data_IF_275330536909
#
_entry.id   IF_275330536909
#
_cell.length_a   1.000
_cell.length_b   1.000
_cell.length_c   1.000
_cell.angle_alpha   90.00
_cell.angle_beta   90.00
_cell.angle_gamma   90.00
#
_symmetry.space_group_name_H-M   'P 1'
#
loop_
_entity.id
_entity.type
_entity.pdbx_description
1 polymer ?
#
# COMPACT_ATOMS: atom_id res chain seq x y z
N UNK A 1 19.89 -10.47 4.48
CA UNK A 1 19.16 -11.06 3.22
C UNK A 1 18.88 -9.76 2.67
N UNK A 2 19.02 -9.79 0.91
CA UNK A 2 18.01 -8.21 0.98
C UNK A 2 17.23 -9.29 -0.54
N UNK A 3 15.81 -8.94 -0.79
CA UNK A 3 15.14 -9.78 -1.19
C UNK A 3 14.24 -9.03 -1.88
N UNK A 4 13.41 -8.44 -2.97
CA UNK A 4 12.63 -7.95 -3.61
C UNK A 4 11.34 -9.16 -4.42
N UNK A 5 10.20 -8.80 -4.01
CA UNK A 5 8.94 -9.32 -4.39
C UNK A 5 8.00 -8.63 -5.11
N UNK A 6 7.15 -8.94 -6.27
CA UNK A 6 6.38 -7.78 -7.08
C UNK A 6 5.20 -8.76 -7.05
N UNK A 7 4.27 -8.03 -6.26
CA UNK A 7 2.89 -8.70 -5.88
C UNK A 7 2.01 -8.04 -7.18
N UNK A 8 1.99 -6.79 -7.37
CA UNK A 8 1.34 -7.09 -8.82
C UNK A 8 2.48 -5.68 -10.07
N UNK A 9 2.07 -5.91 -11.16
CA UNK A 9 3.30 -5.52 -12.58
C UNK A 9 2.50 -4.39 -13.52
N UNK A 10 1.05 -4.27 -13.22
CA UNK A 10 0.35 -3.82 -14.23
C UNK A 10 0.30 -2.87 -13.98
N UNK A 11 -0.10 -2.09 -14.86
CA UNK A 11 -0.43 -0.65 -14.93
C UNK A 11 -2.07 0.01 -15.04
N UNK A 12 -2.60 0.93 -14.79
CA UNK A 12 -3.59 1.79 -14.97
C UNK A 12 -4.90 0.59 -14.35
N UNK A 13 -4.89 -0.59 -14.84
CA UNK A 13 -6.27 -1.49 -14.25
C UNK A 13 -5.74 -2.81 -13.56
N UNK A 14 -6.25 -3.38 -12.58
CA UNK A 14 -5.61 -5.15 -12.93
C UNK A 14 -7.05 -5.94 -13.88
N UNK A 15 -5.62 -6.27 -14.83
CA UNK A 15 -6.27 -7.38 -15.46
C UNK A 15 -6.42 -8.84 -15.43
N UNK A 16 -6.92 -9.34 -14.46
CA UNK A 16 -6.84 -10.79 -14.27
C UNK A 16 -7.27 -11.87 -15.48
N UNK A 17 -7.06 -12.60 -16.15
CA UNK A 17 -7.30 -13.56 -16.86
C UNK A 17 -6.13 -14.24 -17.96
N UNK A 18 -6.96 -15.69 -18.25
CA UNK A 18 -6.01 -16.80 -19.12
C UNK A 18 -4.75 -15.99 -19.52
N UNK A 19 -5.25 -14.99 -20.29
CA UNK A 19 -3.86 -14.48 -20.93
C UNK A 19 -2.94 -13.53 -20.11
N UNK A 20 -3.30 -13.25 -19.05
CA UNK A 20 -2.18 -12.45 -18.24
C UNK A 20 -1.77 -13.30 -16.57
N UNK A 21 -2.65 -14.66 -16.55
CA UNK A 21 -2.76 -14.89 -15.26
C UNK A 21 -0.96 -15.70 -14.97
N UNK A 22 0.03 -16.03 -16.48
CA UNK A 22 1.37 -15.98 -15.79
C UNK A 22 2.15 -15.51 -15.41
N UNK A 23 1.94 -14.04 -15.36
CA UNK A 23 2.52 -12.82 -14.90
C UNK A 23 1.75 -12.39 -13.30
N UNK A 24 0.46 -12.34 -13.65
CA UNK A 24 -0.54 -11.96 -12.69
C UNK A 24 -1.26 -10.60 -13.19
N UNK A 25 -2.10 -10.53 -12.47
CA UNK A 25 -3.28 -9.14 -12.82
C UNK A 25 -3.32 -8.01 -12.14
N UNK A 26 -2.56 -8.17 -11.02
CA UNK A 26 -2.20 -7.05 -9.98
C UNK A 26 -1.82 -5.99 -10.40
N UNK A 27 -2.18 -4.79 -10.04
CA UNK A 27 -1.54 -2.95 -10.74
C UNK A 27 -0.41 -3.18 -9.40
N UNK A 28 0.56 -2.68 -9.73
CA UNK A 28 1.78 -1.54 -9.07
C UNK A 28 2.07 -1.97 -7.37
N UNK A 29 2.58 -2.93 -7.35
CA UNK A 29 2.69 -3.63 -5.56
C UNK A 29 4.39 -4.24 -5.42
N UNK A 30 5.31 -3.50 -5.01
CA UNK A 30 6.47 -4.20 -4.73
C UNK A 30 7.33 -4.56 -3.31
N UNK A 31 7.39 -5.32 -2.74
CA UNK A 31 8.05 -5.74 -1.37
C UNK A 31 9.15 -5.86 -1.80
N UNK A 32 10.43 -4.45 -0.66
CA UNK A 32 11.54 -4.77 -0.48
C UNK A 32 11.94 -5.29 0.94
N UNK A 33 12.52 -6.17 1.16
CA UNK A 33 13.09 -6.51 2.65
C UNK A 33 14.78 -6.23 2.65
N UNK A 34 15.12 -5.56 3.44
CA UNK A 34 16.36 -5.56 4.00
C UNK A 34 16.93 -5.12 5.75
N UNK A 35 17.25 -6.67 5.58
CA UNK A 35 17.43 -6.85 7.16
C UNK A 35 15.97 -7.10 7.61
N UNK A 36 15.53 -6.06 9.25
CA UNK A 36 14.41 -5.53 9.76
C UNK A 36 13.47 -4.83 9.10
N UNK A 37 13.82 -3.85 7.82
CA UNK A 37 13.01 -2.95 6.74
C UNK A 37 12.05 -3.79 6.39
N UNK A 38 10.98 -3.51 6.26
CA UNK A 38 10.00 -3.64 5.40
C UNK A 38 9.75 -2.76 4.50
N UNK A 39 9.73 -2.28 3.36
CA UNK A 39 9.95 -0.98 2.45
C UNK A 39 8.38 -1.89 0.91
N UNK A 40 7.37 -0.95 0.96
CA UNK A 40 7.01 -1.24 0.25
C UNK A 40 6.82 -0.25 -1.00
N UNK A 41 6.52 -0.65 -2.27
CA UNK A 41 6.72 0.80 -3.45
C UNK A 41 5.26 0.11 -4.24
N UNK A 42 4.44 1.38 -4.13
CA UNK A 42 2.93 1.46 -4.78
C UNK A 42 1.92 0.63 -3.20
N UNK A 43 0.96 1.09 -3.22
CA UNK A 43 -0.28 0.56 -3.16
C UNK A 43 -1.13 0.37 -3.91
N UNK A 44 -1.11 -0.46 -5.18
CA UNK A 44 -1.78 -0.78 -6.10
C UNK A 44 -2.60 -2.18 -5.73
N UNK A 45 -3.70 -2.81 -6.47
CA UNK A 45 -4.33 -4.11 -6.24
C UNK A 45 -3.54 -5.17 -5.71
N UNK A 46 -2.15 -4.86 -6.27
CA UNK A 46 -1.07 -5.99 -5.55
C UNK A 46 -0.90 -5.70 -4.24
N UNK A 47 -1.11 -4.92 -3.66
CA UNK A 47 -1.04 -4.30 -2.19
C UNK A 47 -1.59 -5.58 -1.34
N UNK A 48 -2.92 -6.04 -1.33
CA UNK A 48 -3.72 -7.13 -0.99
C UNK A 48 -3.30 -8.26 -0.90
N UNK A 49 -2.42 -8.53 -1.44
CA UNK A 49 -1.66 -10.05 -1.87
C UNK A 49 -0.49 -10.04 -0.81
N UNK A 50 0.08 -9.09 -0.24
CA UNK A 50 0.96 -8.75 0.29
C UNK A 50 0.30 -8.48 1.54
N UNK A 51 -0.28 -7.94 2.17
CA UNK A 51 -1.32 -7.45 3.42
C UNK A 51 -1.66 -9.06 3.60
N UNK A 52 -2.41 -9.77 2.89
CA UNK A 52 -2.35 -11.24 3.32
C UNK A 52 -1.30 -11.91 3.51
N UNK A 53 -0.52 -11.87 2.79
CA UNK A 53 1.01 -12.75 3.45
C UNK A 53 1.54 -12.34 4.62
N UNK A 54 1.03 -10.73 4.84
CA UNK A 54 2.07 -10.64 5.79
C UNK A 54 1.46 -10.59 7.25
N UNK A 55 -0.08 -10.60 6.91
CA UNK A 55 -0.36 -11.36 8.18
C UNK A 55 -0.50 -13.06 8.70
N UNK A 56 -0.54 -13.46 7.54
CA UNK A 56 -0.18 -15.05 8.10
C UNK A 56 1.39 -15.51 8.41
N UNK A 57 2.48 -14.44 7.82
CA UNK A 57 4.10 -14.87 8.05
C UNK A 57 4.56 -13.97 8.94
N UNK A 58 4.45 -12.72 9.09
CA UNK A 58 4.96 -11.84 9.97
C UNK A 58 4.31 -11.49 11.02
N UNK A 59 2.89 -11.57 10.83
CA UNK A 59 1.96 -10.60 12.28
C UNK A 59 2.49 -11.92 13.48
N UNK A 60 3.47 -13.37 13.81
CA UNK A 60 3.04 -14.18 14.62
C UNK A 60 4.44 -13.18 15.23
N UNK A 61 5.31 -12.49 14.91
CA UNK A 61 6.67 -12.28 15.38
C UNK A 61 6.18 -10.73 15.90
N UNK A 62 4.45 -9.85 15.81
CA UNK A 62 4.34 -8.55 16.15
C UNK A 62 3.72 -7.71 14.91
N UNK A 63 3.20 -6.80 15.22
CA UNK A 63 2.66 -5.97 14.49
C UNK A 63 3.39 -5.58 13.43
N UNK A 64 3.13 -5.09 12.39
CA UNK A 64 3.39 -4.88 11.13
C UNK A 64 4.05 -3.16 11.29
N UNK A 65 5.66 -3.21 10.77
CA UNK A 65 6.21 -2.30 10.43
C UNK A 65 7.00 -1.71 9.23
N UNK A 66 6.42 -0.37 8.81
CA UNK A 66 6.75 -0.39 6.82
C UNK A 66 6.90 0.72 6.58
N UNK A 67 7.44 1.10 5.93
CA UNK A 67 7.86 2.06 4.84
C UNK A 67 7.36 2.07 3.71
N UNK A 68 6.06 2.78 3.02
CA UNK A 68 5.18 2.74 1.72
C UNK A 68 5.41 4.10 1.20
N UNK A 69 6.08 3.65 0.25
CA UNK A 69 6.43 4.86 -0.77
C UNK A 69 5.42 4.74 -2.16
N UNK A 70 4.56 5.83 -1.80
CA UNK A 70 3.76 5.74 -3.49
C UNK A 70 4.19 6.98 -4.45
N UNK A 71 4.55 6.30 -5.28
CA UNK A 71 5.35 6.89 -6.94
C UNK A 71 4.45 8.10 -7.22
N UNK A 72 3.41 7.91 -7.64
CA UNK A 72 2.25 8.81 -7.96
C UNK A 72 0.91 8.41 -7.51
N UNK A 73 0.19 9.71 -7.47
CA UNK A 73 -1.29 9.54 -6.57
C UNK A 73 -2.25 9.03 -7.92
N UNK A 74 -2.20 8.14 -9.09
CA UNK A 74 -2.82 7.55 -10.04
C UNK A 74 -3.34 6.44 -9.39
N UNK A 75 -4.66 5.88 -9.48
CA UNK A 75 -5.85 5.48 -8.96
C UNK A 75 -4.94 3.95 -8.71
N UNK A 76 -4.14 3.47 -9.75
CA UNK A 76 -3.48 2.23 -10.13
C UNK A 76 -2.64 2.15 -9.37
N UNK A 77 -2.09 3.17 -8.87
CA UNK A 77 -0.62 2.84 -7.57
C UNK A 77 -1.50 2.91 -6.09
N UNK A 78 -2.93 3.80 -5.78
CA UNK A 78 -3.57 3.76 -4.72
C UNK A 78 -4.65 2.79 -4.53
N UNK A 79 -5.13 2.02 -5.22
CA UNK A 79 -6.54 1.47 -4.79
C UNK A 79 -6.46 0.61 -4.11
N UNK A 80 -5.30 -0.46 -4.00
CA UNK A 80 -5.18 -1.49 -2.97
C UNK A 80 -5.33 -0.88 -1.09
N UNK A 81 -4.81 0.39 -1.15
CA UNK A 81 -4.66 0.61 0.04
C UNK A 81 -6.17 0.45 1.23
N UNK A 82 -7.22 0.46 0.81
CA UNK A 82 -8.33 0.25 1.37
C UNK A 82 -8.48 -1.65 1.97
N UNK A 83 -7.74 -2.37 0.91
CA UNK A 83 -7.68 -3.99 1.35
C UNK A 83 -6.37 -4.38 1.88
N UNK A 84 -5.00 -3.23 2.56
CA UNK A 84 -4.17 -3.58 3.02
C UNK A 84 -4.12 -3.81 4.52
N UNK A 85 -5.10 -5.30 4.69
CA UNK A 85 -5.29 -5.76 5.89
C UNK A 85 -4.14 -5.62 7.34
N UNK A 86 -2.97 -5.10 6.86
CA UNK A 86 -2.61 -4.72 8.50
C UNK A 86 -2.97 -3.19 8.75
N UNK A 87 -3.44 -2.22 7.96
CA UNK A 87 -4.05 -0.95 8.42
C UNK A 87 -5.47 -1.23 9.64
N UNK A 88 -5.34 -2.47 9.76
CA UNK A 88 -7.00 -2.24 10.96
C UNK A 88 -6.14 -3.39 11.81
N UNK A 89 -4.88 -3.70 11.69
CA UNK A 89 -4.49 -4.16 13.03
C UNK A 89 -3.75 -3.18 14.12
N UNK A 90 -3.97 -3.32 15.39
CA UNK A 90 -3.36 -2.63 16.54
C UNK A 90 -2.11 -2.68 16.72
N UNK A 91 -1.23 -1.69 16.87
CA UNK A 91 0.01 -1.85 17.03
C UNK A 91 0.54 -1.73 15.70
N UNK A 92 0.34 -1.60 14.55
CA UNK A 92 0.65 -1.40 13.12
C UNK A 92 1.02 -0.17 13.16
N UNK A 93 2.81 -0.23 12.25
CA UNK A 93 3.29 1.08 12.11
C UNK A 93 3.78 1.71 10.60
N UNK A 94 2.58 2.63 9.80
CA UNK A 94 3.13 2.96 8.77
C UNK A 94 3.55 4.55 8.05
N UNK A 95 4.66 4.56 7.74
CA UNK A 95 4.84 5.86 7.29
C UNK A 95 4.99 5.49 5.62
N UNK A 96 3.96 5.98 5.39
CA UNK A 96 3.82 6.60 3.94
C UNK A 96 4.09 8.07 3.16
N UNK A 97 4.85 7.51 2.00
CA UNK A 97 5.36 8.91 1.99
C UNK A 97 5.25 8.69 -0.01
N UNK A 98 5.55 10.09 -0.75
CA UNK A 98 4.37 10.25 -1.70
C UNK A 98 5.08 11.67 -2.16
N UNK A 99 5.07 11.59 -3.54
CA UNK A 99 5.47 13.51 -4.25
C UNK A 99 4.93 14.23 -3.39
N UNK A 100 4.93 15.80 -3.87
CA UNK A 100 4.28 17.06 -3.40
C UNK A 100 3.41 16.62 -4.91
N UNK A 101 2.19 17.11 -4.50
CA UNK A 101 0.83 16.97 -5.02
C UNK A 101 1.14 18.42 -5.79
N UNK A 102 0.40 18.44 -6.92
CA UNK A 102 0.69 19.74 -7.52
C UNK A 102 -0.96 20.54 -7.39
N UNK A 103 -2.19 19.88 -6.87
CA UNK A 103 -2.96 20.26 -6.04
C UNK A 103 -2.95 20.43 -4.29
N UNK A 104 -3.82 21.30 -4.05
CA UNK A 104 -3.84 21.27 -2.67
C UNK A 104 -4.49 20.38 -1.69
N UNK A 105 -4.52 19.28 -2.03
CA UNK A 105 -4.23 17.99 -1.16
C UNK A 105 -3.43 17.58 -0.62
N UNK A 106 -3.08 17.32 0.56
CA UNK A 106 -2.31 16.57 0.99
C UNK A 106 -2.07 15.33 0.58
N UNK A 107 -1.31 14.24 0.80
CA UNK A 107 -0.62 12.54 0.51
C UNK A 107 -2.17 11.94 1.46
N UNK A 108 -2.20 12.30 2.38
CA UNK A 108 -3.02 12.27 3.79
C UNK A 108 -4.35 12.13 3.23
N UNK A 109 -5.02 13.39 2.81
CA UNK A 109 -6.66 14.22 2.13
C UNK A 109 -6.78 12.54 1.05
N UNK A 110 -5.60 12.79 -0.07
CA UNK A 110 -5.53 12.21 -1.03
C UNK A 110 -6.14 10.17 -0.63
N UNK A 111 -5.28 9.88 -0.25
CA UNK A 111 -4.98 8.23 0.70
C UNK A 111 -6.89 8.17 1.33
N UNK A 112 -6.68 9.10 2.23
CA UNK A 112 -8.10 9.10 3.03
C UNK A 112 -9.46 9.50 2.27
N UNK A 113 -9.60 9.68 0.92
CA UNK A 113 -10.37 9.62 -0.01
C UNK A 113 -10.93 8.36 -0.20
N UNK A 114 -10.39 7.52 -0.20
CA UNK A 114 -10.87 6.14 -0.96
C UNK A 114 -10.84 5.41 0.48
N UNK A 115 -11.20 6.15 1.90
CA UNK A 115 -11.52 5.54 3.28
C UNK A 115 -12.78 6.41 3.96
N UNK A 116 -13.44 7.32 2.62
CA UNK A 116 -14.37 7.89 3.35
C UNK A 116 -15.48 7.09 2.82
N UNK A 117 -16.66 7.11 3.64
CA UNK A 117 -17.72 6.34 3.69
C UNK A 117 -18.44 5.67 2.45
N UNK A 118 -18.32 6.96 1.98
CA UNK A 118 -18.83 7.16 -0.17
C UNK A 118 -18.25 5.97 -0.57
N UNK A 119 -16.92 5.45 -0.61
CA UNK A 119 -16.09 4.40 -1.63
C UNK A 119 -15.88 3.42 -0.53
N UNK A 120 -15.75 2.99 0.60
CA UNK A 120 -15.37 1.66 1.82
C UNK A 120 -16.54 2.08 2.94
N UNK A 121 -16.64 1.03 3.73
CA UNK A 121 -17.09 1.00 5.14
C UNK A 121 -16.34 1.17 5.94
N UNK A 122 -14.99 1.47 6.08
CA UNK A 122 -14.52 1.81 7.10
C UNK A 122 -13.32 3.22 6.98
N UNK A 123 -13.99 4.22 7.64
CA UNK A 123 -13.67 5.18 7.45
C UNK A 123 -11.65 5.58 8.02
N UNK A 124 -11.45 6.18 7.74
CA UNK A 124 -9.78 7.03 7.81
C UNK A 124 -9.18 6.97 9.39
N UNK A 125 -10.25 7.73 9.91
CA UNK A 125 -10.14 7.87 11.66
C UNK A 125 -10.83 6.46 11.84
N UNK A 126 -11.33 5.53 11.70
CA UNK A 126 -11.47 4.58 12.33
C UNK A 126 -10.35 3.09 12.26
N UNK A 127 -9.60 3.47 11.41
CA UNK A 127 -7.97 2.92 11.49
C UNK A 127 -6.89 2.11 12.71
N UNK A 128 -7.03 1.20 12.54
CA UNK A 128 -6.32 0.64 13.84
C UNK A 128 -4.77 1.11 14.28
N UNK A 129 -4.56 1.20 12.68
CA UNK A 129 -2.67 1.18 12.83
C UNK A 129 -2.50 2.88 12.77
N UNK A 130 -0.94 2.84 13.72
CA UNK A 130 -0.76 4.10 13.25
C UNK A 130 0.10 4.70 11.87
N UNK A 131 -0.64 5.40 11.24
CA UNK A 131 -0.08 6.09 10.36
C UNK A 131 0.38 6.94 10.15
N UNK A 132 1.54 7.81 9.10
CA UNK A 132 2.60 9.24 9.14
C UNK A 132 2.31 9.30 7.62
N UNK A 133 1.91 10.49 7.21
CA UNK A 133 2.34 10.86 5.89
C UNK A 133 3.28 11.80 6.07
N UNK A 134 3.96 11.81 4.88
CA UNK A 134 5.09 12.57 4.45
C UNK A 134 5.54 12.73 3.13
N UNK A 135 5.26 14.25 2.75
CA UNK A 135 5.49 14.54 1.12
C UNK A 135 6.73 14.62 0.54
N UNK A 136 7.47 13.64 -0.17
CA UNK A 136 8.57 14.30 -0.93
C UNK A 136 8.96 15.20 -2.02
N UNK A 137 9.66 16.19 -0.99
CA UNK A 137 10.54 17.17 -2.72
C UNK A 137 11.62 16.73 -3.61
N UNK A 138 11.77 16.74 -4.79
CA UNK A 138 12.82 16.63 -5.34
C UNK A 138 13.62 17.81 -4.73
N UNK A 139 15.30 17.43 -4.81
CA UNK A 139 15.79 18.27 -3.80
C UNK A 139 16.50 19.16 -5.37
#
# INVERSE_FOLDING_TARGET
>A
MFTVKIWGDRGSMPVPGPDTVVFGGNTACIEVRCGKRLIVIDAGSGIRGLGDWLVRNDLKNGPINADIFITHTHWDHIMGFPMFTPIYIPGTKLRIRGPVNFEDETLEQIIGTQLSYRYWPVRQDELAAKISYESLKET
#
